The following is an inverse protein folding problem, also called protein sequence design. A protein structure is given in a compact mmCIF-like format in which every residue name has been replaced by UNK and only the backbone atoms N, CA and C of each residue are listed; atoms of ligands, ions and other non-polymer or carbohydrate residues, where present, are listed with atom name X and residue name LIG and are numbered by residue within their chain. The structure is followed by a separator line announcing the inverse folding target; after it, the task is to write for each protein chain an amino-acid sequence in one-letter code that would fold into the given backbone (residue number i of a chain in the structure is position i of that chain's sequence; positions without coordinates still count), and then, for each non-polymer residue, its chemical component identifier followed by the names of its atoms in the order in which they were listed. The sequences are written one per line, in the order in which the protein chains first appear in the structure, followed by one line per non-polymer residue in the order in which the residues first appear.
data_IF_608818211446
#
_entry.id   IF_608818211446
#
_cell.length_a   1.000
_cell.length_b   1.000
_cell.length_c   1.000
_cell.angle_alpha   90.00
_cell.angle_beta   90.00
_cell.angle_gamma   90.00
#
_symmetry.space_group_name_H-M   'P 1'
#
loop_
_entity.id
_entity.type
_entity.pdbx_description
1 polymer ?
#
# COMPACT_ATOMS: atom_id res chain seq x y z
N UNK A 1 16.30 10.62 1.01
CA UNK A 1 16.43 9.23 -0.89
C UNK A 1 15.44 9.54 -0.60
N UNK A 2 14.76 9.08 -2.47
CA UNK A 2 13.66 9.20 -3.24
C UNK A 2 13.12 7.77 -2.47
N UNK A 3 11.99 7.44 -1.95
CA UNK A 3 11.07 6.23 -2.05
C UNK A 3 11.38 5.40 -3.64
N UNK A 4 12.24 4.22 -3.28
CA UNK A 4 11.36 3.37 -4.67
C UNK A 4 11.03 2.95 -5.51
N UNK A 5 9.82 2.75 -6.53
CA UNK A 5 9.09 2.33 -7.16
C UNK A 5 8.40 1.05 -6.40
N UNK A 6 9.17 0.57 -5.83
CA UNK A 6 8.86 -0.97 -5.11
C UNK A 6 8.60 -0.60 -3.72
N UNK A 7 9.63 0.19 -3.07
CA UNK A 7 8.97 0.30 -1.36
C UNK A 7 7.71 1.55 -1.11
N UNK A 8 7.37 2.31 -2.24
CA UNK A 8 6.10 2.85 -2.87
C UNK A 8 5.27 1.60 -2.68
N UNK A 9 4.98 0.62 -3.67
CA UNK A 9 3.95 0.03 -3.45
C UNK A 9 3.95 -1.08 -2.31
N UNK A 10 4.86 -1.55 -1.72
CA UNK A 10 4.79 -1.89 -0.22
C UNK A 10 4.38 -1.54 0.72
N UNK A 11 5.12 -0.20 0.26
CA UNK A 11 4.36 0.71 2.22
C UNK A 11 2.55 1.13 1.45
N UNK A 12 2.47 1.86 0.31
CA UNK A 12 0.63 1.74 -0.02
C UNK A 12 0.03 0.02 0.49
N UNK A 13 0.71 -1.00 0.16
CA UNK A 13 -0.26 -2.05 0.09
C UNK A 13 0.02 -2.39 1.74
N UNK A 14 0.82 -1.69 3.10
CA UNK A 14 1.21 -2.10 4.28
C UNK A 14 -0.58 -0.88 4.85
N UNK A 15 0.11 0.08 4.45
CA UNK A 15 -0.99 1.06 5.04
C UNK A 15 -2.21 0.42 4.48
N UNK A 16 -2.83 0.15 2.88
CA UNK A 16 -3.91 -0.08 2.71
C UNK A 16 -4.82 -1.49 3.52
N UNK A 17 -3.63 -2.41 3.45
CA UNK A 17 -4.44 -3.40 4.20
C UNK A 17 -3.98 -3.34 6.08
N UNK A 18 -3.01 -2.68 6.03
CA UNK A 18 -3.09 -2.10 7.73
C UNK A 18 -4.11 -1.19 8.16
N UNK A 19 -5.24 -0.93 7.75
CA UNK A 19 -6.34 0.42 7.93
C UNK A 19 -5.51 1.44 8.31
N UNK A 20 -4.28 2.08 7.58
CA UNK A 20 -3.63 3.31 7.67
C UNK A 20 -3.32 3.32 9.24
N UNK A 21 -3.61 2.89 10.25
CA UNK A 21 -3.10 2.43 11.63
C UNK A 21 -2.18 1.45 12.20
N UNK A 22 -2.08 0.42 11.66
CA UNK A 22 -0.87 -0.90 11.56
C UNK A 22 -0.53 -1.01 10.42
N UNK A 23 0.52 -0.78 10.01
CA UNK A 23 1.11 -1.30 8.98
C UNK A 23 0.97 -3.10 8.98
N UNK A 24 0.05 -3.51 7.35
CA UNK A 24 0.06 -4.86 7.26
C UNK A 24 1.82 -5.36 7.13
N UNK A 25 2.24 -6.72 7.67
CA UNK A 25 3.39 -7.19 7.33
C UNK A 25 3.36 -7.84 5.77
N UNK A 26 5.06 -7.77 5.48
CA UNK A 26 5.04 -8.18 4.16
C UNK A 26 4.66 -9.61 4.00
N UNK A 27 4.86 -10.44 4.72
CA UNK A 27 4.00 -12.21 4.24
C UNK A 27 2.44 -11.67 4.01
N UNK A 28 2.17 -10.83 5.01
CA UNK A 28 0.54 -10.78 5.01
C UNK A 28 0.26 -10.13 3.58
N UNK A 29 1.05 -9.10 3.26
CA UNK A 29 0.42 -8.69 1.93
C UNK A 29 0.78 -9.58 0.50
N UNK A 30 1.87 -10.79 0.75
CA UNK A 30 1.74 -11.55 -0.50
C UNK A 30 0.87 -12.34 0.22
N UNK A 31 0.45 -13.41 1.31
CA UNK A 31 -0.61 -13.23 1.40
C UNK A 31 -1.96 -13.53 0.79
N UNK A 32 -2.40 -11.84 1.09
CA UNK A 32 -3.25 -11.38 0.63
C UNK A 32 -3.96 -11.36 -0.86
N UNK A 33 -2.40 -10.52 -1.68
CA UNK A 33 -2.52 -10.43 -3.14
C UNK A 33 -2.69 -11.24 -3.60
N UNK A 34 -1.93 -12.84 -3.03
CA UNK A 34 -2.27 -14.38 -3.86
C UNK A 34 -3.38 -14.39 -3.85
N UNK A 35 -4.10 -14.18 -2.81
CA UNK A 35 -5.96 -14.79 -3.12
C UNK A 35 -6.95 -13.53 -3.32
N UNK A 36 -6.22 -12.92 -3.84
CA UNK A 36 -7.12 -11.45 -4.47
C UNK A 36 -7.58 -11.58 -5.98
N UNK A 37 -8.96 -11.58 -6.23
CA UNK A 37 -9.74 -11.75 -7.04
C UNK A 37 -9.35 -10.78 -8.42
N UNK A 38 -8.73 -9.33 -8.02
CA UNK A 38 -8.11 -8.34 -8.56
C UNK A 38 -7.05 -7.96 -8.15
N UNK A 39 -5.90 -8.98 -8.48
CA UNK A 39 -4.45 -8.00 -7.49
C UNK A 39 -3.79 -6.73 -8.02
N UNK A 40 -4.12 -6.43 -9.36
CA UNK A 40 -3.32 -4.93 -10.07
C UNK A 40 -4.63 -4.30 -9.65
N UNK A 41 -5.86 -4.19 -10.09
CA UNK A 41 -6.95 -3.07 -9.01
C UNK A 41 -6.60 -2.52 -8.01
N UNK A 42 -6.29 -3.92 -6.64
CA UNK A 42 -5.97 -3.68 -5.47
C UNK A 42 -4.83 -3.17 -5.15
N UNK A 43 -3.26 -3.44 -6.02
CA UNK A 43 -1.96 -2.37 -5.77
C UNK A 43 -2.38 -1.16 -6.35
N UNK A 44 -3.08 -0.75 -7.48
CA UNK A 44 -3.38 1.12 -7.93
C UNK A 44 -4.14 1.96 -6.97
N UNK A 45 -5.53 0.84 -6.57
CA UNK A 45 -6.23 1.63 -5.31
C UNK A 45 -5.44 2.20 -4.13
N UNK A 46 -4.50 1.37 -3.31
CA UNK A 46 -4.06 0.78 -2.09
C UNK A 46 -2.80 2.51 -2.71
N UNK A 47 -1.80 2.44 -3.88
CA UNK A 47 -1.28 3.46 -4.24
C UNK A 47 -1.93 4.81 -4.17
N UNK A 48 -3.07 4.96 -5.13
CA UNK A 48 -3.72 6.08 -4.88
C UNK A 48 -4.04 6.75 -3.41
N UNK A 49 -4.60 5.91 -2.34
CA UNK A 49 -5.02 5.95 -1.27
C UNK A 49 -3.53 6.73 -0.32
N UNK A 50 -2.32 6.12 -0.82
CA UNK A 50 -1.18 6.29 0.32
C UNK A 50 -0.75 7.86 -0.90
N UNK A 51 -0.37 7.94 -1.48
CA UNK A 51 -0.40 9.25 -2.13
C UNK A 51 -1.28 10.14 -1.78
N UNK A 52 -2.66 10.65 -1.40
CA UNK A 52 -3.23 11.12 -1.32
C UNK A 52 -3.50 11.60 -0.04
N UNK A 53 -3.19 10.19 1.04
CA UNK A 53 -2.90 10.30 2.51
C UNK A 53 -0.96 11.27 2.63
N UNK A 54 -0.33 11.20 2.05
CA UNK A 54 1.36 11.67 1.88
C UNK A 54 0.50 13.35 1.34
N UNK A 55 -0.31 13.36 0.86
CA UNK A 55 -0.32 14.94 0.22
C UNK A 55 -0.94 15.29 1.32
N UNK A 56 -1.93 15.43 2.24
CA UNK A 56 -2.76 15.41 3.35
C UNK A 56 -1.47 16.09 4.82
N UNK A 57 -0.56 14.87 4.78
CA UNK A 57 0.64 15.04 6.28
C UNK A 57 1.66 16.10 5.43
N UNK A 58 1.68 16.54 4.72
CA UNK A 58 2.56 17.52 3.89
C UNK A 58 2.20 19.17 4.04
N UNK A 59 0.83 19.11 4.34
CA UNK A 59 0.09 20.73 4.94
C UNK A 59 0.91 20.94 6.36
#
# INVERSE_FOLDING_TARGET
MEETPYEEIINALAFYLGDGVINASEESIREVISQEHDPIETIANAIEDYRSHKAVEKQ
#
